data_IF_292910565334
#
_entry.id   IF_292910565334
#
_cell.length_a   1.000
_cell.length_b   1.000
_cell.length_c   1.000
_cell.angle_alpha   90.00
_cell.angle_beta   90.00
_cell.angle_gamma   90.00
#
_symmetry.space_group_name_H-M   'P 1'
#
loop_
_entity.id
_entity.type
_entity.pdbx_description
1 polymer ?
#
# COMPACT_ATOMS: atom_id res chain seq x y z
N UNK A 1 8.66 2.36 13.68
CA UNK A 1 8.03 3.41 13.17
C UNK A 1 7.13 3.15 12.05
N UNK A 2 6.74 4.28 11.98
CA UNK A 2 5.47 4.27 10.82
C UNK A 2 6.19 4.99 9.34
N UNK A 3 5.52 4.19 8.36
CA UNK A 3 5.97 4.96 7.14
C UNK A 3 4.67 4.64 6.26
N UNK A 4 5.30 5.34 5.11
CA UNK A 4 3.75 5.32 4.06
C UNK A 4 4.05 4.33 2.78
N UNK A 5 3.17 4.29 2.13
CA UNK A 5 3.34 2.98 1.02
C UNK A 5 3.07 3.82 -0.52
N UNK A 6 4.29 3.58 -1.39
CA UNK A 6 3.91 4.35 -2.56
C UNK A 6 3.19 3.65 -3.59
N UNK A 7 2.29 4.43 -4.48
CA UNK A 7 1.09 4.25 -5.52
C UNK A 7 1.70 2.74 -6.56
N UNK A 8 3.01 3.73 -6.71
CA UNK A 8 3.13 2.86 -8.11
C UNK A 8 4.00 1.11 -7.29
N UNK A 9 3.62 1.05 -6.21
CA UNK A 9 4.64 -0.30 -5.25
C UNK A 9 3.18 -0.88 -4.62
N UNK A 10 2.04 -0.68 -4.84
CA UNK A 10 0.85 -1.00 -4.44
C UNK A 10 -0.28 -0.89 -4.73
N UNK A 11 -1.17 -2.58 -5.20
CA UNK A 11 -1.45 -3.11 -6.05
C UNK A 11 -3.40 -3.65 -5.33
N UNK A 12 -4.11 -4.14 -6.49
CA UNK A 12 -5.28 -4.71 -5.77
C UNK A 12 -5.32 -5.85 -4.25
N UNK A 13 -4.21 -6.54 -5.03
CA UNK A 13 -4.27 -7.44 -3.98
C UNK A 13 -3.25 -7.15 -2.79
N UNK A 14 -2.36 -6.16 -2.66
CA UNK A 14 -2.38 -5.97 -1.44
C UNK A 14 -3.23 -5.08 -0.68
N UNK A 15 -4.25 -4.32 -1.43
CA UNK A 15 -5.52 -3.69 -1.52
C UNK A 15 -6.41 -4.76 0.10
N UNK A 16 -6.95 -5.94 -1.01
CA UNK A 16 -7.27 -7.25 -0.42
C UNK A 16 -6.81 -7.30 1.14
N UNK A 17 -5.70 -7.57 1.47
CA UNK A 17 -4.85 -8.12 2.41
C UNK A 17 -5.00 -6.98 3.39
N UNK A 18 -5.54 -5.60 2.82
CA UNK A 18 -5.35 -4.42 4.27
C UNK A 18 -7.11 -4.57 4.50
N UNK A 19 -7.53 -4.79 3.58
CA UNK A 19 -9.09 -4.23 4.17
C UNK A 19 -9.20 -5.58 4.84
N UNK A 20 -9.27 -6.53 4.41
CA UNK A 20 -9.49 -7.87 5.08
C UNK A 20 -8.60 -7.68 6.88
N UNK A 21 -7.31 -7.43 6.93
CA UNK A 21 -6.85 -7.32 8.17
C UNK A 21 -7.26 -6.22 9.05
N UNK A 22 -8.03 -5.54 8.32
CA UNK A 22 -8.72 -4.12 9.23
C UNK A 22 -10.32 -4.65 9.77
N UNK A 23 -10.56 -5.39 8.81
CA UNK A 23 -12.22 -6.25 9.26
C UNK A 23 -12.93 -5.10 8.54
N UNK A 24 -12.60 -4.37 7.06
CA UNK A 24 -13.74 -3.50 6.28
C UNK A 24 -13.63 -4.21 5.66
N UNK A 25 -14.14 -5.49 5.02
CA UNK A 25 -14.61 -6.41 4.12
C UNK A 25 -13.02 -6.22 2.75
N UNK A 26 -14.04 -5.62 1.10
CA UNK A 26 -13.34 -5.96 0.06
C UNK A 26 -12.57 -4.35 -0.01
N UNK A 27 -11.58 -4.14 -1.20
CA UNK A 27 -11.04 -2.98 -1.36
C UNK A 27 -12.31 -2.83 -2.27
N UNK A 28 -12.60 -1.03 -2.76
CA UNK A 28 -13.76 -0.60 -3.24
C UNK A 28 -12.88 0.78 -3.87
N UNK A 29 -11.86 1.14 -3.69
CA UNK A 29 -10.48 1.87 -4.39
C UNK A 29 -9.50 2.15 -3.90
N UNK A 30 -8.06 1.63 -4.94
CA UNK A 30 -6.91 2.21 -4.36
C UNK A 30 -6.59 3.25 -4.71
N UNK A 31 -6.15 4.12 -4.55
CA UNK A 31 -6.24 6.11 -4.65
C UNK A 31 -4.74 6.18 -4.70
N UNK A 32 -3.72 6.75 -5.87
CA UNK A 32 -2.50 7.89 -5.93
C UNK A 32 -2.71 8.96 -5.06
N UNK A 33 -1.36 9.42 -5.82
CA UNK A 33 -1.21 10.89 -5.65
C UNK A 33 -1.76 11.53 -4.81
N UNK A 34 -0.96 10.97 -3.19
CA UNK A 34 -1.81 11.38 -1.84
C UNK A 34 -3.20 12.06 -1.80
N UNK A 35 -4.36 11.05 -2.18
CA UNK A 35 -5.36 11.48 -2.48
C UNK A 35 -6.30 11.88 -0.73
N UNK A 36 -5.33 11.41 -0.04
CA UNK A 36 -6.10 11.74 1.36
C UNK A 36 -4.68 12.92 2.22
N UNK A 37 -4.03 13.44 1.18
CA UNK A 37 -3.25 14.43 1.78
C UNK A 37 -1.39 13.53 2.00
N UNK A 38 -0.60 14.21 1.97
CA UNK A 38 0.84 13.53 2.49
C UNK A 38 0.76 13.02 3.70
N UNK A 39 1.10 11.85 3.68
CA UNK A 39 2.04 11.29 5.16
C UNK A 39 3.35 12.18 5.77
N UNK A 40 4.02 10.98 6.33
CA UNK A 40 5.04 11.78 7.21
C UNK A 40 5.95 10.51 7.67
N UNK A 41 7.21 10.89 7.69
CA UNK A 41 8.34 10.01 8.17
C UNK A 41 8.97 9.31 6.84
N UNK A 42 9.13 7.82 6.66
CA UNK A 42 9.78 7.52 5.37
C UNK A 42 8.50 6.50 4.55
N UNK A 43 8.95 6.59 3.36
CA UNK A 43 8.46 5.99 2.42
C UNK A 43 9.25 4.24 2.22
N UNK A 44 7.97 3.92 2.10
CA UNK A 44 8.35 2.03 1.93
C UNK A 44 9.07 2.04 0.71
N UNK A 45 10.18 1.42 0.81
CA UNK A 45 11.23 1.13 -0.25
C UNK A 45 11.31 0.05 -1.23
N UNK A 46 10.40 -1.55 -0.56
CA UNK A 46 10.24 -2.38 -1.52
C UNK A 46 8.73 -2.47 -1.96
N UNK A 47 8.27 -3.13 -3.51
CA UNK A 47 6.98 -3.57 -3.71
C UNK A 47 6.13 -4.55 -2.78
N UNK A 48 5.15 -4.46 -2.58
CA UNK A 48 4.37 -5.19 -2.03
C UNK A 48 4.00 -6.17 -3.02
N UNK A 49 3.94 -7.84 -2.94
CA UNK A 49 3.68 -8.63 -3.56
C UNK A 49 2.79 -9.58 -3.19
N UNK A 50 1.87 -9.18 -2.21
CA UNK A 50 0.41 -9.95 -1.55
C UNK A 50 -0.19 -10.72 -2.41
N UNK A 51 -0.41 -12.07 -1.99
CA UNK A 51 -1.46 -13.07 -3.41
C UNK A 51 -2.73 -12.67 -3.11
N UNK A 52 -3.15 -11.60 -1.94
CA UNK A 52 -4.10 -11.36 -1.40
C UNK A 52 -5.23 -12.44 -0.48
N UNK A 53 -4.17 -13.54 0.05
CA UNK A 53 -4.92 -14.01 1.19
C UNK A 53 -3.87 -14.37 2.03
N UNK A 54 -3.04 -13.61 2.30
CA UNK A 54 -1.95 -13.26 3.39
C UNK A 54 -3.14 -12.99 4.68
N UNK A 55 -2.79 -13.40 6.31
CA UNK A 55 -3.35 -12.91 7.29
C UNK A 55 -3.10 -11.61 7.74
N UNK A 56 -2.25 -10.45 7.27
CA UNK A 56 -1.75 -9.02 6.85
C UNK A 56 -0.88 -8.43 6.06
N UNK A 57 -0.84 -7.66 5.86
CA UNK A 57 0.44 -7.04 5.23
C UNK A 57 1.84 -7.42 5.63
N UNK A 58 2.45 -7.56 6.96
CA UNK A 58 3.51 -8.14 7.26
C UNK A 58 3.60 -8.91 6.31
N UNK A 59 2.64 -9.90 6.40
CA UNK A 59 3.59 -11.70 5.86
C UNK A 59 3.34 -11.42 4.42
N UNK A 60 2.97 -10.22 3.47
CA UNK A 60 3.22 -10.31 2.17
C UNK A 60 4.72 -10.86 1.59
N UNK A 61 4.58 -11.28 0.62
CA UNK A 61 6.47 -11.16 -0.08
C UNK A 61 6.68 -9.64 -0.68
N UNK A 62 8.12 -9.55 -0.67
CA UNK A 62 8.54 -8.03 -0.90
C UNK A 62 9.57 -8.33 -1.86
N UNK A 63 9.70 -7.34 -2.75
CA UNK A 63 10.71 -7.54 -4.11
C UNK A 63 11.45 -6.22 -3.62
N UNK A 64 12.53 -5.84 -4.60
CA UNK A 64 13.70 -4.56 -4.91
C UNK A 64 12.45 -3.68 -5.96
N UNK A 65 11.84 -2.43 -5.65
CA UNK A 65 11.09 -1.84 -6.36
C UNK A 65 11.64 -1.41 -7.70
N UNK A 66 11.54 -1.27 -8.22
CA UNK A 66 11.73 -0.45 -9.88
C UNK A 66 11.72 0.73 -10.05
N UNK A 67 10.75 0.75 -9.02
CA UNK A 67 9.39 2.18 -9.34
C UNK A 67 10.49 3.74 -8.30
N UNK A 68 10.72 2.58 -6.76
CA UNK A 68 10.31 3.96 -5.97
C UNK A 68 11.45 5.04 -5.67
N UNK A 69 12.22 4.91 -6.60
CA UNK A 69 13.47 6.09 -6.63
C UNK A 69 12.83 7.38 -7.67
N UNK A 70 11.75 6.93 -7.72
CA UNK A 70 10.53 8.25 -7.97
C UNK A 70 9.49 8.06 -6.97
N UNK A 71 9.34 7.53 -5.67
CA UNK A 71 8.59 7.98 -4.64
C UNK A 71 9.07 8.93 -3.78
N UNK A 72 7.64 9.70 -3.52
CA UNK A 72 7.80 10.65 -2.34
C UNK A 72 6.33 10.98 -1.93
N UNK A 73 6.27 11.46 -0.75
CA UNK A 73 4.69 11.84 -0.20
C UNK A 73 3.67 12.29 -1.01
N UNK A 74 4.20 13.00 -2.33
CA UNK A 74 3.26 13.19 -3.18
C UNK A 74 2.52 11.90 -3.88
N UNK A 75 2.90 10.58 -3.74
CA UNK A 75 2.89 9.47 -4.20
C UNK A 75 2.10 8.25 -2.84
N UNK A 76 1.79 8.62 -1.91
CA UNK A 76 1.35 7.98 -0.93
C UNK A 76 0.01 8.07 -1.73
N UNK A 77 -0.08 6.17 -1.58
CA UNK A 77 -1.73 5.43 -1.55
C UNK A 77 -2.40 5.67 -0.64
N UNK A 78 -3.58 5.93 -0.96
CA UNK A 78 -4.63 5.94 -0.01
C UNK A 78 -6.01 4.30 -0.69
N UNK A 79 -6.73 4.04 0.32
CA UNK A 79 -7.39 3.41 0.30
C UNK A 79 -8.70 3.44 0.72
N UNK A 80 -9.96 2.86 -0.03
CA UNK A 80 -11.28 3.20 0.53
C UNK A 80 -11.82 1.55 0.41
N UNK A 81 -11.84 0.94 1.55
CA UNK A 81 -13.07 -0.44 1.77
C UNK A 81 -14.31 0.04 1.70
N UNK A 82 -15.07 -1.51 2.21
CA UNK A 82 -16.29 -1.73 2.37
C UNK A 82 -17.25 -1.21 3.23
#
# INVERSE_FOLDING_TARGET
SWSTVCDADFDQQDAEVVCRELGCGIPVKVLGSAAFGRGEGQVWTEELQCRGTESGIAFCPTSSSLKHSHCSHDNDVGLICS
#
